data_IF_495419894796
#
_entry.id   IF_495419894796
#
_cell.length_a   1.000
_cell.length_b   1.000
_cell.length_c   1.000
_cell.angle_alpha   90.00
_cell.angle_beta   90.00
_cell.angle_gamma   90.00
#
_symmetry.space_group_name_H-M   'P 1'
#
loop_
_entity.id
_entity.type
_entity.pdbx_description
1 polymer ?
#
# COMPACT_ATOMS: atom_id res chain seq x y z
N UNK A 1 12.88 -10.14 -15.06
CA UNK A 1 12.55 -8.94 -14.37
C UNK A 1 12.89 -8.95 -12.91
N UNK A 2 13.74 -7.83 -12.15
CA UNK A 2 14.11 -7.50 -11.32
C UNK A 2 13.27 -6.88 -10.54
N UNK A 3 12.65 -7.54 -9.65
CA UNK A 3 11.64 -7.04 -8.35
C UNK A 3 12.69 -6.36 -7.05
N UNK A 4 12.10 -5.43 -6.52
CA UNK A 4 13.22 -4.79 -5.54
C UNK A 4 11.71 -4.68 -4.44
N UNK A 5 12.11 -5.47 -2.65
CA UNK A 5 11.47 -5.09 -1.98
C UNK A 5 11.32 -4.07 -1.38
N UNK A 6 10.46 -3.36 -1.22
CA UNK A 6 10.45 -1.76 -1.07
C UNK A 6 9.49 -1.33 0.20
N UNK A 7 10.06 -0.50 0.83
CA UNK A 7 9.29 -0.34 1.94
C UNK A 7 9.19 1.68 2.17
N UNK A 8 7.98 2.11 1.77
CA UNK A 8 7.85 3.49 1.46
C UNK A 8 6.11 3.57 2.18
N UNK A 9 5.92 5.35 2.05
CA UNK A 9 4.62 5.73 1.48
C UNK A 9 3.79 5.49 1.11
N UNK A 10 2.59 4.79 0.65
CA UNK A 10 1.62 4.51 -0.15
C UNK A 10 0.84 5.33 -0.68
N UNK A 11 0.83 6.14 -1.14
CA UNK A 11 -1.12 6.67 -1.67
C UNK A 11 -1.45 5.74 -2.56
N UNK A 12 -2.56 5.52 -2.34
CA UNK A 12 -3.77 4.98 -2.97
C UNK A 12 -4.60 5.73 -3.43
N UNK A 13 -5.23 5.21 -4.83
CA UNK A 13 -6.48 5.95 -5.58
C UNK A 13 -7.70 6.39 -4.90
N UNK A 14 -7.88 5.58 -3.92
CA UNK A 14 -8.70 6.43 -2.45
C UNK A 14 -8.79 6.87 -1.88
N UNK A 15 -7.22 7.49 -1.90
CA UNK A 15 -6.70 8.90 -1.31
C UNK A 15 -6.44 8.27 0.17
N UNK A 16 -6.18 7.48 0.42
CA UNK A 16 -5.59 6.61 1.62
C UNK A 16 -3.97 6.82 1.65
N UNK A 17 -3.74 6.87 2.50
CA UNK A 17 -2.22 7.11 2.45
C UNK A 17 -1.82 5.69 3.57
N UNK A 18 -0.83 4.59 2.79
CA UNK A 18 -0.69 4.01 3.74
C UNK A 18 0.91 3.73 3.88
N UNK A 19 0.96 4.26 5.68
CA UNK A 19 2.62 4.57 5.95
C UNK A 19 3.68 3.27 6.01
N UNK A 20 4.74 3.31 5.85
CA UNK A 20 5.79 2.27 5.63
C UNK A 20 5.24 0.87 5.14
N UNK A 21 4.77 1.01 4.03
CA UNK A 21 3.91 -0.43 3.45
C UNK A 21 5.34 -1.09 2.85
N UNK A 22 5.20 -1.97 2.80
CA UNK A 22 6.35 -3.41 2.49
C UNK A 22 5.56 -3.88 1.40
N UNK A 23 6.30 -3.67 0.08
CA UNK A 23 5.60 -4.24 -1.23
C UNK A 23 6.84 -4.49 -2.40
N UNK A 24 6.32 -4.89 -3.25
CA UNK A 24 7.31 -5.46 -4.75
C UNK A 24 7.71 -3.92 -5.66
N UNK A 25 8.32 -3.09 -5.96
CA UNK A 25 8.44 -2.79 -7.12
C UNK A 25 9.69 -3.05 -8.20
N UNK A 26 8.97 -3.10 -8.91
CA UNK A 26 9.61 -3.97 -10.56
C UNK A 26 10.54 -2.41 -10.81
N UNK A 27 11.71 -2.84 -11.17
CA UNK A 27 12.94 -1.73 -11.23
C UNK A 27 12.65 -1.51 -12.68
N UNK A 28 12.40 -2.17 -13.30
CA UNK A 28 12.56 -1.61 -14.76
C UNK A 28 10.81 -0.65 -15.34
N UNK A 29 9.79 -0.92 -14.67
CA UNK A 29 8.51 -0.07 -15.12
C UNK A 29 7.94 0.27 -13.54
N UNK A 30 8.79 0.02 -12.66
CA UNK A 30 7.98 0.94 -11.78
C UNK A 30 6.69 0.21 -11.05
N UNK A 31 6.02 -0.82 -11.45
CA UNK A 31 4.83 -1.21 -11.29
C UNK A 31 4.84 -2.06 -9.82
N UNK A 32 4.10 -1.53 -9.12
CA UNK A 32 4.09 -1.85 -7.43
C UNK A 32 3.24 -3.21 -7.22
N UNK A 33 3.32 -4.54 -6.98
CA UNK A 33 2.63 -5.51 -6.37
C UNK A 33 2.75 -5.50 -4.92
N UNK A 34 1.44 -5.49 -4.33
CA UNK A 34 1.08 -5.51 -2.94
C UNK A 34 1.01 -7.37 -2.46
N UNK A 35 2.01 -7.77 -1.64
CA UNK A 35 1.43 -9.61 -0.90
C UNK A 35 -0.02 -9.14 0.00
N UNK A 36 0.12 -10.67 0.06
CA UNK A 36 -1.08 -10.94 0.99
C UNK A 36 -0.91 -9.52 2.58
N UNK A 37 0.39 -9.50 3.30
CA UNK A 37 0.58 -9.39 4.26
C UNK A 37 0.66 -7.30 4.26
N UNK A 38 1.09 -7.18 2.84
CA UNK A 38 0.92 -5.66 2.52
C UNK A 38 -0.90 -5.12 2.30
N UNK A 39 -1.27 -6.43 1.44
CA UNK A 39 -2.88 -6.15 1.08
C UNK A 39 -3.71 -6.09 2.79
N UNK A 40 -3.47 -7.23 3.40
CA UNK A 40 -4.02 -7.05 4.87
C UNK A 40 -3.93 -5.71 5.59
N UNK A 41 -2.47 -5.25 5.37
CA UNK A 41 -2.47 -3.78 6.08
C UNK A 41 -2.98 -2.46 5.74
N UNK A 42 -3.47 -2.94 4.26
CA UNK A 42 -4.01 -1.61 3.05
C UNK A 42 -5.78 -1.59 3.73
N UNK A 43 -5.94 -3.12 4.54
CA UNK A 43 -7.49 -3.31 4.08
C UNK A 43 -7.67 -2.39 5.60
N UNK A 44 -6.65 -2.70 6.83
CA UNK A 44 -6.65 -2.79 8.11
C UNK A 44 -6.74 -0.90 7.99
N UNK A 45 -6.23 -0.02 7.32
CA UNK A 45 -5.95 1.42 6.96
C UNK A 45 -7.29 1.97 6.34
N UNK A 46 -7.78 1.09 5.55
CA UNK A 46 -9.07 1.97 4.86
C UNK A 46 -10.15 1.26 5.73
N UNK A 47 -10.58 0.64 7.12
CA UNK A 47 -11.44 0.54 7.75
C UNK A 47 -11.17 1.56 8.59
N UNK A 48 -9.96 1.78 9.23
CA UNK A 48 -9.70 3.09 10.23
C UNK A 48 -10.27 4.53 9.59
N UNK A 49 -9.81 4.71 8.28
CA UNK A 49 -10.06 6.00 7.44
C UNK A 49 -11.56 5.97 7.07
N UNK A 50 -12.50 4.90 6.63
CA UNK A 50 -13.91 5.11 6.53
C UNK A 50 -14.77 4.98 7.84
N UNK A 51 -13.49 4.72 8.68
CA UNK A 51 -14.41 5.06 10.25
C UNK A 51 -14.39 6.58 10.98
N UNK A 52 -13.21 7.35 10.17
CA UNK A 52 -12.78 8.87 10.55
C UNK A 52 -14.03 9.29 9.98
N UNK A 53 -14.10 9.12 8.91
CA UNK A 53 -15.21 9.50 7.62
C UNK A 53 -16.79 9.88 8.09
N UNK A 54 -17.36 9.09 9.02
CA UNK A 54 -18.57 9.03 9.15
C UNK A 54 -18.55 9.46 10.73
N UNK A 55 -18.08 10.73 11.22
CA UNK A 55 -18.18 11.71 12.78
C UNK A 55 -18.35 12.82 12.18
#
# INVERSE_FOLDING_TARGET
MQMACTVENCRMEDGLTVRRLRHFKCRACGARFFDDAAMHRIQTERAKFSLAHVV
#
